data_IF_690344362136
#
_entry.id   IF_690344362136
#
_cell.length_a   1.000
_cell.length_b   1.000
_cell.length_c   1.000
_cell.angle_alpha   90.00
_cell.angle_beta   90.00
_cell.angle_gamma   90.00
#
_symmetry.space_group_name_H-M   'P 1'
#
loop_
_entity.id
_entity.type
_entity.pdbx_description
1 polymer ?
#
# COMPACT_ATOMS: atom_id res chain seq x y z
N UNK A 1 23.78 50.62 -45.93
CA UNK A 1 24.74 48.94 -45.07
C UNK A 1 25.71 49.32 -45.07
N UNK A 2 26.06 50.24 -44.48
CA UNK A 2 27.48 50.29 -43.97
C UNK A 2 27.74 51.56 -43.01
N UNK A 3 26.23 52.33 -42.29
CA UNK A 3 26.61 53.27 -41.70
C UNK A 3 26.13 52.79 -40.23
N UNK A 4 25.39 52.15 -40.02
CA UNK A 4 24.65 51.98 -38.93
C UNK A 4 25.84 50.84 -37.81
N UNK A 5 27.27 50.40 -38.57
CA UNK A 5 27.54 49.46 -37.35
C UNK A 5 28.86 50.55 -37.15
N UNK A 6 29.23 51.19 -37.20
CA UNK A 6 29.89 52.37 -36.32
C UNK A 6 29.53 53.07 -35.11
N UNK A 7 28.19 53.56 -35.51
CA UNK A 7 27.54 53.75 -34.23
C UNK A 7 27.15 53.44 -33.22
N UNK A 8 27.14 51.86 -33.21
CA UNK A 8 26.98 50.78 -32.51
C UNK A 8 28.47 50.15 -32.14
N UNK A 9 29.61 50.17 -31.58
CA UNK A 9 30.81 49.89 -31.97
C UNK A 9 31.19 51.30 -30.95
N UNK A 10 30.82 52.25 -31.67
CA UNK A 10 31.10 53.35 -30.26
C UNK A 10 30.35 53.76 -29.35
N UNK A 11 29.00 53.49 -28.99
CA UNK A 11 28.07 53.06 -27.84
C UNK A 11 28.80 52.18 -27.01
N UNK A 12 29.62 51.18 -27.42
CA UNK A 12 29.96 49.82 -26.21
C UNK A 12 31.01 50.05 -26.24
N UNK A 13 32.28 50.76 -26.74
CA UNK A 13 33.51 51.24 -25.73
C UNK A 13 33.08 52.47 -25.40
N UNK A 14 32.37 53.61 -25.42
CA UNK A 14 32.30 54.72 -24.37
C UNK A 14 31.48 53.95 -23.10
N UNK A 15 30.73 52.78 -23.09
CA UNK A 15 30.35 51.98 -22.05
C UNK A 15 31.72 51.66 -21.19
N UNK A 16 32.67 51.17 -21.99
CA UNK A 16 33.39 50.67 -21.33
C UNK A 16 34.57 51.35 -20.85
N UNK A 17 35.13 52.82 -20.40
CA UNK A 17 36.06 53.75 -19.95
C UNK A 17 35.49 54.54 -19.11
N UNK A 18 34.27 54.21 -18.55
CA UNK A 18 34.02 55.12 -17.78
C UNK A 18 33.40 53.90 -16.28
N UNK A 19 34.41 53.46 -15.61
CA UNK A 19 33.63 53.30 -14.18
C UNK A 19 35.06 53.61 -13.19
N UNK A 20 34.48 54.14 -12.26
CA UNK A 20 34.35 53.66 -10.83
C UNK A 20 33.07 53.81 -9.95
N UNK A 21 33.04 52.65 -8.89
CA UNK A 21 32.68 52.71 -7.58
C UNK A 21 32.12 53.80 -7.10
N UNK A 22 30.77 54.00 -6.63
CA UNK A 22 30.41 54.46 -4.97
C UNK A 22 28.92 53.11 -4.98
N UNK A 23 28.88 52.42 -3.57
CA UNK A 23 27.77 51.99 -3.45
C UNK A 23 26.66 52.75 -2.78
N UNK A 24 25.51 52.21 -2.76
CA UNK A 24 24.67 51.66 -3.12
C UNK A 24 22.96 52.64 -2.91
N UNK A 25 22.49 52.73 -3.92
CA UNK A 25 20.95 53.14 -4.57
C UNK A 25 20.06 52.03 -4.65
N UNK A 26 18.90 52.14 -4.36
CA UNK A 26 18.10 51.06 -4.67
C UNK A 26 18.04 50.94 -6.04
N UNK A 27 18.09 50.24 -7.00
CA UNK A 27 17.65 50.27 -8.13
C UNK A 27 16.75 50.21 -8.27
N UNK A 28 15.55 51.23 -8.43
CA UNK A 28 14.34 51.11 -8.98
C UNK A 28 13.82 49.69 -10.04
N UNK A 29 13.81 48.52 -9.65
CA UNK A 29 13.32 48.01 -10.54
C UNK A 29 12.35 48.30 -11.65
N UNK A 30 12.46 48.32 -13.37
CA UNK A 30 11.99 48.95 -14.38
C UNK A 30 10.39 48.45 -14.08
N UNK A 31 9.57 48.82 -14.22
CA UNK A 31 8.67 48.78 -14.27
C UNK A 31 8.32 48.11 -15.61
N UNK A 32 9.24 47.45 -16.33
CA UNK A 32 8.90 46.24 -16.96
C UNK A 32 9.17 45.41 -16.15
N UNK A 33 10.49 45.17 -15.20
CA UNK A 33 10.77 44.00 -14.44
C UNK A 33 9.68 43.90 -13.30
N UNK A 34 9.40 44.79 -12.79
CA UNK A 34 7.89 44.38 -11.80
C UNK A 34 6.46 44.32 -12.07
N UNK A 35 6.41 44.18 -13.68
CA UNK A 35 5.02 43.88 -14.40
C UNK A 35 5.34 42.84 -14.88
N UNK A 36 6.80 42.82 -15.69
CA UNK A 36 6.50 41.32 -16.83
C UNK A 36 7.60 40.20 -16.28
N UNK A 37 8.34 40.51 -15.20
CA UNK A 37 8.75 39.55 -14.82
C UNK A 37 8.61 39.29 -13.97
N UNK A 38 8.49 39.57 -11.98
CA UNK A 38 8.13 39.45 -11.02
C UNK A 38 6.90 39.34 -11.00
N UNK A 39 5.86 39.84 -11.96
CA UNK A 39 4.26 39.40 -11.91
C UNK A 39 4.22 38.02 -12.74
N UNK A 40 4.82 37.49 -13.96
CA UNK A 40 5.19 35.91 -14.37
C UNK A 40 5.56 35.02 -13.77
N UNK A 41 6.90 35.48 -12.65
CA UNK A 41 6.95 35.20 -12.53
C UNK A 41 6.28 33.79 -10.81
N UNK A 42 5.59 34.79 -9.96
CA UNK A 42 4.12 34.79 -9.45
C UNK A 42 3.01 34.31 -10.22
N UNK A 43 3.05 34.38 -11.10
CA UNK A 43 1.62 34.02 -12.07
C UNK A 43 2.57 32.25 -12.38
N UNK A 44 3.41 31.95 -12.64
CA UNK A 44 4.06 30.86 -12.93
C UNK A 44 4.35 29.95 -11.68
N UNK A 45 4.52 30.59 -10.79
CA UNK A 45 4.49 29.40 -9.39
C UNK A 45 3.25 29.82 -8.49
N UNK A 46 2.18 30.29 -9.01
CA UNK A 46 0.88 30.09 -8.75
C UNK A 46 0.45 29.32 -9.46
N UNK A 47 0.47 28.83 -10.90
CA UNK A 47 -0.07 27.65 -12.15
C UNK A 47 0.37 26.95 -11.51
N UNK A 48 1.78 26.38 -11.21
CA UNK A 48 2.82 25.36 -10.88
C UNK A 48 1.61 24.95 -9.48
N UNK A 49 1.98 25.65 -8.85
CA UNK A 49 0.87 25.49 -7.34
C UNK A 49 -0.60 24.75 -8.08
N UNK A 50 -1.33 25.37 -8.53
CA UNK A 50 -2.72 25.14 -9.06
C UNK A 50 -2.71 23.79 -10.03
N UNK A 51 -1.49 23.26 -10.61
CA UNK A 51 -1.49 22.13 -11.68
C UNK A 51 -1.23 20.93 -10.75
N UNK A 52 -0.36 21.22 -9.51
CA UNK A 52 -0.07 20.42 -8.23
C UNK A 52 -1.53 19.83 -7.79
N UNK A 53 -2.12 20.92 -7.28
CA UNK A 53 -3.29 20.50 -6.72
C UNK A 53 -4.29 19.77 -7.42
N UNK A 54 -4.09 19.89 -8.91
CA UNK A 54 -5.01 19.45 -9.86
C UNK A 54 -4.78 18.00 -9.65
N UNK A 55 -3.69 17.47 -9.88
CA UNK A 55 -3.03 16.37 -10.02
C UNK A 55 -3.59 15.28 -8.56
N UNK A 56 -3.43 15.75 -7.46
CA UNK A 56 -3.80 15.70 -6.11
C UNK A 56 -5.50 15.38 -6.30
N UNK A 57 -6.04 16.60 -7.14
CA UNK A 57 -7.83 15.90 -7.13
C UNK A 57 -7.87 14.83 -7.69
N UNK A 58 -7.30 14.75 -8.87
CA UNK A 58 -7.52 13.83 -10.28
C UNK A 58 -7.36 12.29 -9.61
N UNK A 59 -6.02 12.17 -8.27
CA UNK A 59 -5.90 10.92 -7.65
C UNK A 59 -6.77 10.66 -6.69
N UNK A 60 -7.28 11.29 -6.43
CA UNK A 60 -8.61 11.29 -5.02
C UNK A 60 -9.60 10.82 -5.85
N UNK A 61 -10.06 11.35 -6.88
CA UNK A 61 -10.84 11.18 -7.33
C UNK A 61 -11.15 9.84 -8.01
N UNK A 62 -9.54 9.40 -8.73
CA UNK A 62 -9.57 8.05 -9.06
C UNK A 62 -9.66 6.97 -7.89
N UNK A 63 -9.39 7.22 -6.86
CA UNK A 63 -9.53 6.71 -5.70
C UNK A 63 -11.22 6.58 -5.20
N UNK A 64 -11.97 7.33 -5.64
CA UNK A 64 -13.37 7.47 -5.39
C UNK A 64 -14.43 6.54 -5.87
N UNK A 65 -13.66 6.70 -7.43
CA UNK A 65 -13.79 5.49 -8.20
C UNK A 65 -14.41 4.45 -8.43
N UNK A 66 -12.86 3.90 -7.82
CA UNK A 66 -12.43 2.80 -7.51
C UNK A 66 -13.11 1.82 -6.36
N UNK A 67 -13.39 3.25 -5.30
CA UNK A 67 -14.09 2.65 -4.29
C UNK A 67 -15.92 2.50 -4.73
N UNK A 68 -16.24 3.14 -5.54
CA UNK A 68 -18.07 3.19 -6.15
C UNK A 68 -17.80 2.16 -7.01
N UNK A 69 -16.92 1.73 -7.75
CA UNK A 69 -16.87 0.01 -8.06
C UNK A 69 -16.62 -0.86 -7.26
N UNK A 70 -16.09 -0.48 -6.42
CA UNK A 70 -15.68 -1.94 -5.31
C UNK A 70 -17.84 -2.20 -4.67
N UNK A 71 -17.97 -0.89 -4.29
CA UNK A 71 -19.25 -0.48 -3.85
C UNK A 71 -20.62 -0.89 -4.74
N UNK A 72 -20.47 -0.96 -6.23
CA UNK A 72 -21.12 -1.88 -6.78
C UNK A 72 -21.07 -3.09 -7.14
N UNK A 73 -19.88 -3.47 -7.39
CA UNK A 73 -19.18 -5.33 -7.29
C UNK A 73 -20.06 -5.46 -5.92
N UNK A 74 -20.08 -5.02 -4.31
CA UNK A 74 -20.37 -5.36 -3.38
C UNK A 74 -21.74 -5.46 -3.41
N UNK A 75 -22.63 -4.61 -3.93
CA UNK A 75 -23.96 -4.77 -3.90
C UNK A 75 -24.84 -5.43 -4.76
N UNK A 76 -24.10 -5.79 -6.01
CA UNK A 76 -24.58 -6.83 -7.02
C UNK A 76 -24.16 -8.38 -6.42
N UNK A 77 -23.24 -8.33 -6.28
CA UNK A 77 -22.40 -9.93 -5.21
C UNK A 77 -23.85 -9.84 -3.99
N UNK A 78 -24.08 -8.58 -3.31
CA UNK A 78 -25.03 -9.05 -2.08
C UNK A 78 -26.30 -9.22 -2.63
N UNK A 79 -26.39 -9.01 -3.92
CA UNK A 79 -28.00 -9.14 -4.83
C UNK A 79 -27.89 -10.28 -4.95
N UNK A 80 -26.65 -11.07 -5.47
CA UNK A 80 -26.66 -12.41 -5.91
C UNK A 80 -26.76 -13.59 -5.03
N UNK A 81 -25.95 -13.11 -4.00
CA UNK A 81 -26.13 -14.18 -2.69
C UNK A 81 -27.51 -13.75 -2.08
N UNK A 82 -28.43 -12.96 -2.21
CA UNK A 82 -29.47 -12.93 -1.85
C UNK A 82 -30.36 -13.52 -2.63
N UNK A 83 -30.35 -13.14 -4.25
CA UNK A 83 -31.18 -14.39 -4.52
C UNK A 83 -30.88 -15.73 -4.34
N UNK A 84 -29.79 -16.01 -4.67
CA UNK A 84 -29.28 -17.59 -4.11
C UNK A 84 -29.60 -18.24 -3.09
N UNK A 85 -30.12 -17.16 -1.73
CA UNK A 85 -30.19 -17.47 -0.28
C UNK A 85 -31.37 -17.66 -0.30
N UNK A 86 -32.30 -16.66 -1.42
CA UNK A 86 -33.76 -16.68 -1.49
C UNK A 86 -34.38 -18.06 -1.20
N UNK A 87 -34.24 -19.06 -2.38
CA UNK A 87 -34.80 -20.15 -2.23
C UNK A 87 -34.16 -21.20 -1.55
N UNK A 88 -32.81 -20.93 -0.75
CA UNK A 88 -32.47 -22.12 -0.01
C UNK A 88 -33.05 -21.12 1.72
N UNK A 89 -33.75 -20.23 2.23
CA UNK A 89 -34.48 -19.72 3.19
C UNK A 89 -35.78 -19.65 2.92
N UNK A 90 -36.40 -19.77 1.87
CA UNK A 90 -37.89 -20.38 1.78
C UNK A 90 -38.41 -21.52 1.05
N UNK A 91 -37.02 -22.24 0.50
CA UNK A 91 -37.17 -23.60 -0.01
C UNK A 91 -37.60 -25.15 1.16
N UNK A 92 -36.00 -24.39 2.15
CA UNK A 92 -35.78 -25.24 3.43
C UNK A 92 -37.11 -24.98 4.30
N UNK A 93 -37.91 -23.49 4.56
CA UNK A 93 -38.86 -23.48 5.49
C UNK A 93 -40.01 -23.54 4.04
N UNK A 94 -40.49 -24.35 3.57
CA UNK A 94 -42.12 -24.44 3.66
C UNK A 94 -43.27 -23.78 3.90
N UNK A 95 -43.76 -22.87 4.00
CA UNK A 95 -45.01 -22.22 5.20
C UNK A 95 -46.01 -23.39 5.15
N UNK A 96 -45.84 -24.12 6.31
CA UNK A 96 -46.53 -24.75 7.01
C UNK A 96 -47.67 -24.24 7.84
N UNK A 97 -48.87 -24.36 8.00
CA UNK A 97 -49.88 -23.50 9.26
C UNK A 97 -51.18 -23.85 8.94
N UNK A 98 -51.91 -23.85 9.78
CA UNK A 98 -53.40 -23.95 9.51
C UNK A 98 -54.00 -22.68 8.97
N UNK A 99 -54.70 -23.06 8.01
CA UNK A 99 -55.55 -21.83 7.39
C UNK A 99 -57.01 -21.26 8.42
N UNK A 100 -57.06 -20.10 8.36
CA UNK A 100 -57.87 -19.28 9.40
C UNK A 100 -59.14 -19.11 8.67
N UNK A 101 -59.42 -19.59 7.58
CA UNK A 101 -60.21 -19.83 6.39
C UNK A 101 -59.93 -20.20 5.34
N UNK A 102 -61.44 -20.07 4.42
CA UNK A 102 -61.19 -20.36 2.80
C UNK A 102 -62.65 -20.29 2.07
N UNK A 103 -62.62 -20.43 0.80
CA UNK A 103 -63.56 -20.88 0.14
C UNK A 103 -63.14 -21.44 -1.11
N UNK A 104 -64.13 -21.75 -1.97
CA UNK A 104 -63.72 -22.35 -3.39
C UNK A 104 -62.34 -22.08 -4.17
N UNK A 105 -61.94 -20.93 -4.00
CA UNK A 105 -60.82 -20.30 -5.02
C UNK A 105 -59.97 -19.36 -4.19
N UNK A 106 -59.65 -19.59 -2.78
CA UNK A 106 -58.97 -19.18 -1.86
C UNK A 106 -58.87 -19.79 -0.51
N UNK A 107 -57.82 -19.72 0.03
CA UNK A 107 -57.26 -20.35 1.64
C UNK A 107 -56.83 -19.05 2.13
N UNK A 108 -57.17 -19.01 2.91
CA UNK A 108 -56.93 -17.57 4.08
C UNK A 108 -55.13 -18.06 5.06
N UNK A 109 -54.52 -17.74 4.77
CA UNK A 109 -53.15 -18.85 5.16
C UNK A 109 -53.66 -17.93 7.15
N UNK A 110 -52.33 -18.74 7.85
CA UNK A 110 -51.82 -18.31 9.36
C UNK A 110 -51.72 -16.80 8.90
N UNK A 111 -51.97 -16.42 10.45
CA UNK A 111 -51.11 -14.98 10.92
C UNK A 111 -49.89 -14.49 10.70
N UNK A 112 -48.78 -15.29 11.09
CA UNK A 112 -47.62 -15.45 10.56
C UNK A 112 -46.94 -15.59 9.08
N UNK A 113 -48.30 -15.90 8.09
CA UNK A 113 -47.49 -15.55 6.78
C UNK A 113 -46.76 -14.46 6.33
N UNK A 114 -46.63 -14.11 5.58
CA UNK A 114 -45.76 -12.49 5.07
C UNK A 114 -46.76 -11.72 4.32
N UNK A 115 -46.30 -10.30 5.13
CA UNK A 115 -46.93 -9.49 4.50
C UNK A 115 -46.83 -8.84 3.10
N UNK A 116 -45.86 -9.56 2.19
CA UNK A 116 -45.25 -8.90 0.92
C UNK A 116 -46.67 -9.51 -0.09
N UNK A 117 -47.31 -8.71 -0.86
CA UNK A 117 -47.76 -9.17 -2.17
C UNK A 117 -47.22 -10.18 -2.81
N UNK A 118 -47.96 -10.95 -3.88
CA UNK A 118 -47.32 -11.94 -4.76
C UNK A 118 -46.31 -12.73 -4.31
N UNK A 119 -45.84 -12.44 -3.48
CA UNK A 119 -45.06 -13.74 -2.74
C UNK A 119 -45.00 -15.02 -3.20
N UNK A 120 -45.76 -16.19 -2.99
CA UNK A 120 -46.57 -16.91 -3.37
C UNK A 120 -47.32 -16.99 -4.65
N UNK A 121 -47.05 -16.32 -5.60
CA UNK A 121 -47.95 -16.51 -6.98
C UNK A 121 -46.80 -18.05 -7.75
N UNK A 122 -47.39 -18.72 -8.45
CA UNK A 122 -47.21 -19.48 -8.60
C UNK A 122 -46.39 -20.71 -8.21
N UNK A 123 -46.98 -20.62 -6.23
CA UNK A 123 -46.31 -22.02 -5.60
C UNK A 123 -47.43 -22.61 -5.70
N UNK A 124 -46.90 -23.85 -5.72
CA UNK A 124 -48.20 -25.02 -4.95
C UNK A 124 -48.75 -25.14 -3.90
N UNK A 125 -49.39 -24.85 -3.83
CA UNK A 125 -50.24 -25.35 -1.94
C UNK A 125 -51.12 -26.76 -2.00
N UNK A 126 -50.76 -27.25 -0.92
CA UNK A 126 -51.13 -28.64 -0.92
C UNK A 126 -51.72 -28.78 0.89
N UNK A 127 -53.57 -29.15 1.28
CA UNK A 127 -54.10 -29.18 1.88
C UNK A 127 -53.49 -30.79 2.53
N UNK A 128 -52.58 -31.33 3.32
CA UNK A 128 -51.95 -32.57 3.84
C UNK A 128 -52.89 -32.96 4.95
N UNK A 129 -54.03 -32.33 6.10
CA UNK A 129 -54.96 -32.59 6.98
C UNK A 129 -55.80 -31.66 6.87
N UNK A 130 -57.01 -31.95 8.00
CA UNK A 130 -58.28 -31.27 7.57
C UNK A 130 -58.98 -31.39 6.46
N UNK A 131 -59.95 -30.43 6.84
CA UNK A 131 -61.05 -30.02 5.39
C UNK A 131 -60.43 -29.79 4.47
N UNK A 132 -60.92 -30.68 3.16
CA UNK A 132 -60.41 -30.32 1.64
C UNK A 132 -58.75 -31.09 1.86
N UNK A 133 -58.80 -32.20 2.73
CA UNK A 133 -56.99 -32.96 2.59
C UNK A 133 -57.04 -33.34 1.07
N UNK A 134 -55.71 -33.56 0.78
CA UNK A 134 -55.63 -34.33 -0.60
C UNK A 134 -56.10 -33.29 -1.47
N UNK A 135 -56.09 -32.00 -1.37
CA UNK A 135 -56.02 -31.51 -2.69
C UNK A 135 -54.74 -30.63 -2.62
N UNK A 136 -54.18 -30.02 -4.06
CA UNK A 136 -53.03 -29.45 -4.00
C UNK A 136 -53.75 -28.83 -5.23
N UNK A 137 -53.03 -27.10 -5.45
CA UNK A 137 -53.75 -26.01 -6.36
C UNK A 137 -52.41 -25.24 -6.47
N UNK A 138 -52.50 -24.54 -7.62
CA UNK A 138 -51.59 -23.41 -7.83
C UNK A 138 -52.06 -22.39 -7.26
N UNK A 139 -51.60 -21.21 -6.34
CA UNK A 139 -51.49 -19.94 -5.91
C UNK A 139 -51.32 -19.01 -7.34
N UNK A 140 -52.63 -18.76 -7.43
CA UNK A 140 -52.46 -17.75 -8.90
C UNK A 140 -52.46 -16.17 -8.51
N UNK A 141 -53.07 -15.64 -7.45
CA UNK A 141 -52.21 -14.46 -6.43
C UNK A 141 -52.70 -14.47 -5.56
N UNK A 142 -51.81 -13.72 -4.61
CA UNK A 142 -51.71 -13.91 -3.01
C UNK A 142 -51.76 -12.10 -2.55
N UNK A 143 -52.62 -12.02 -1.83
CA UNK A 143 -52.34 -11.01 -0.91
C UNK A 143 -51.73 -10.59 0.75
N UNK A 144 -50.50 -9.92 0.47
CA UNK A 144 -50.28 -9.83 1.98
C UNK A 144 -50.53 -9.20 2.56
N UNK A 145 -51.79 -7.83 2.95
CA UNK A 145 -52.19 -7.56 3.77
C UNK A 145 -53.18 -8.34 4.55
N UNK A 146 -53.78 -9.13 3.84
CA UNK A 146 -55.11 -10.09 4.04
C UNK A 146 -54.62 -11.23 4.61
N UNK A 147 -53.65 -11.73 3.75
CA UNK A 147 -53.08 -13.27 3.82
C UNK A 147 -53.89 -14.07 2.93
N UNK A 148 -54.68 -13.68 1.92
CA UNK A 148 -55.45 -14.30 1.11
C UNK A 148 -54.60 -14.91 -0.18
N UNK A 149 -54.81 -16.31 -0.43
CA UNK A 149 -53.99 -17.30 -1.39
C UNK A 149 -55.03 -17.60 -2.42
N UNK A 150 -55.44 -17.16 -3.33
CA UNK A 150 -56.27 -17.22 -4.57
C UNK A 150 -55.63 -18.60 -5.40
N UNK A 151 -56.42 -19.34 -5.99
CA UNK A 151 -56.00 -20.24 -5.95
C UNK A 151 -56.65 -21.36 -7.56
N UNK A 152 -55.72 -21.82 -8.98
CA UNK A 152 -55.93 -22.51 -9.84
C UNK A 152 -56.19 -23.60 -10.01
N UNK A 153 -56.59 -24.77 -9.98
CA UNK A 153 -58.04 -24.78 -10.13
C UNK A 153 -58.47 -24.59 -9.23
N UNK A 154 -60.41 -24.37 -8.83
CA UNK A 154 -60.60 -24.56 -7.59
C UNK A 154 -60.51 -25.30 -7.00
N UNK A 155 -60.97 -25.60 -5.71
CA UNK A 155 -61.21 -26.29 -4.54
C UNK A 155 -62.05 -27.51 -4.66
N UNK A 156 -62.28 -28.32 -4.99
CA UNK A 156 -63.39 -29.38 -4.95
C UNK A 156 -63.86 -28.63 -3.54
N UNK A 157 -63.46 -29.26 -2.04
CA UNK A 157 -63.83 -29.27 -1.21
C UNK A 157 -63.17 -27.67 -0.68
N UNK A 158 -64.04 -26.52 -0.29
CA UNK A 158 -63.18 -25.64 0.48
C UNK A 158 -62.53 -25.56 1.80
N UNK A 159 -61.47 -25.41 2.00
CA UNK A 159 -61.03 -25.37 3.23
C UNK A 159 -61.27 -24.29 4.26
N UNK A 160 -61.28 -24.76 5.25
CA UNK A 160 -61.87 -23.84 6.55
C UNK A 160 -60.96 -23.29 7.61
N UNK A 161 -61.11 -23.57 8.97
CA UNK A 161 -60.11 -22.70 10.09
C UNK A 161 -59.08 -24.57 10.54
N UNK A 162 -59.45 -25.89 9.64
CA UNK A 162 -58.83 -27.07 10.42
C UNK A 162 -58.29 -27.52 9.50
N UNK A 163 -58.20 -27.50 8.10
CA UNK A 163 -57.08 -27.31 6.83
C UNK A 163 -55.81 -26.50 7.60
N UNK A 164 -54.58 -27.28 7.11
CA UNK A 164 -53.49 -27.73 6.67
C UNK A 164 -52.84 -27.86 6.06
N UNK A 165 -52.29 -26.70 5.55
CA UNK A 165 -51.61 -26.51 4.42
C UNK A 165 -50.18 -26.40 4.67
N UNK A 166 -49.55 -26.37 2.69
CA UNK A 166 -47.70 -26.48 2.90
C UNK A 166 -48.04 -25.44 1.29
N UNK A 167 -47.26 -24.84 1.54
CA UNK A 167 -46.58 -24.10 0.28
C UNK A 167 -45.36 -23.93 -0.06
N UNK A 168 -45.05 -24.78 -1.60
CA UNK A 168 -44.09 -25.37 -2.44
C UNK A 168 -43.84 -24.52 -3.35
N UNK A 169 -42.28 -24.47 -4.00
CA UNK A 169 -41.71 -23.90 -5.13
C UNK A 169 -42.61 -24.70 -6.74
N UNK A 170 -42.99 -24.22 -7.33
CA UNK A 170 -43.27 -24.56 -8.62
C UNK A 170 -42.76 -25.91 -9.49
N UNK A 171 -43.24 -26.49 -8.94
CA UNK A 171 -42.01 -28.03 -9.34
C UNK A 171 -42.39 -28.89 -7.77
N UNK A 172 -42.63 -29.83 -8.19
CA UNK A 172 -42.49 -30.87 -7.63
C UNK A 172 -41.84 -31.34 -6.32
N UNK A 173 -41.21 -30.95 -5.79
CA UNK A 173 -40.03 -30.99 -4.71
C UNK A 173 -40.35 -31.73 -3.60
N UNK A 174 -42.13 -31.84 -3.23
CA UNK A 174 -42.93 -32.39 -2.03
C UNK A 174 -42.39 -33.83 -2.26
N UNK A 175 -42.80 -34.29 -2.95
CA UNK A 175 -42.85 -35.83 -3.18
C UNK A 175 -41.58 -36.42 -3.32
N UNK A 176 -40.10 -35.69 -3.31
CA UNK A 176 -39.03 -35.85 -2.76
C UNK A 176 -38.25 -36.10 -1.39
N UNK A 177 -39.28 -35.34 -1.06
CA UNK A 177 -39.07 -34.41 0.80
C UNK A 177 -40.03 -35.73 1.75
N UNK A 178 -40.79 -35.85 1.68
CA UNK A 178 -41.96 -36.31 2.42
C UNK A 178 -42.41 -37.68 2.37
N UNK A 179 -41.90 -38.79 2.59
CA UNK A 179 -42.34 -40.20 2.25
C UNK A 179 -43.86 -40.68 3.27
N UNK A 180 -44.41 -39.93 3.90
CA UNK A 180 -45.78 -40.21 3.82
C UNK A 180 -46.49 -39.26 5.02
N UNK A 181 -47.21 -38.73 5.08
CA UNK A 181 -47.97 -37.93 6.16
C UNK A 181 -49.37 -38.22 6.62
N UNK A 182 -49.70 -38.14 7.47
CA UNK A 182 -51.15 -38.27 7.86
C UNK A 182 -51.43 -38.02 9.35
N UNK A 183 -52.92 -38.52 9.71
CA UNK A 183 -53.48 -38.65 11.40
C UNK A 183 -53.16 -39.89 11.51
N UNK A 184 -52.76 -40.13 12.25
CA UNK A 184 -52.11 -41.76 13.15
C UNK A 184 -53.19 -42.15 13.80
N UNK A 185 -53.27 -43.71 13.93
CA UNK A 185 -54.66 -44.49 14.25
C UNK A 185 -54.40 -44.78 15.98
N UNK A 186 -53.62 -44.81 16.04
CA UNK A 186 -52.94 -45.27 17.60
C UNK A 186 -51.19 -44.82 17.88
N UNK A 187 -51.27 -44.78 18.79
CA UNK A 187 -49.54 -45.22 19.82
C UNK A 187 -49.65 -45.62 20.99
N UNK A 188 -47.96 -46.08 21.17
CA UNK A 188 -47.68 -46.35 22.71
C UNK A 188 -46.38 -45.76 22.51
N UNK A 189 -45.29 -46.08 24.14
CA UNK A 189 -44.15 -45.26 24.29
C UNK A 189 -43.37 -45.38 23.13
N UNK A 190 -43.64 -46.36 22.20
CA UNK A 190 -42.39 -46.99 21.41
C UNK A 190 -42.76 -47.16 19.98
N UNK A 191 -44.23 -46.91 19.46
CA UNK A 191 -44.62 -46.92 18.61
C UNK A 191 -46.14 -46.21 18.30
N UNK A 192 -46.03 -46.18 16.52
CA UNK A 192 -47.17 -44.72 16.52
C UNK A 192 -47.77 -46.20 14.85
N UNK A 193 -48.88 -45.77 15.30
CA UNK A 193 -50.30 -46.19 14.42
C UNK A 193 -50.17 -45.62 12.94
N UNK A 194 -49.54 -45.89 11.41
CA UNK A 194 -49.98 -44.86 10.62
C UNK A 194 -51.12 -44.72 9.98
N UNK A 195 -51.53 -43.53 9.41
CA UNK A 195 -53.11 -43.63 8.74
C UNK A 195 -52.56 -44.66 7.68
N UNK A 196 -54.00 -45.42 7.62
CA UNK A 196 -54.31 -46.41 6.64
C UNK A 196 -53.76 -45.86 5.11
N UNK A 197 -53.84 -44.92 4.57
CA UNK A 197 -52.61 -44.55 3.55
C UNK A 197 -51.44 -44.89 3.11
N UNK A 198 -50.55 -45.58 4.28
CA UNK A 198 -49.23 -45.62 4.80
C UNK A 198 -48.78 -46.78 3.50
N UNK A 199 -47.54 -46.57 2.94
CA UNK A 199 -47.43 -47.91 2.15
C UNK A 199 -47.30 -49.07 2.59
N UNK A 200 -47.25 -50.48 1.67
CA UNK A 200 -47.93 -52.01 1.73
C UNK A 200 -46.61 -51.98 1.83
N UNK A 201 -45.33 -51.50 1.95
CA UNK A 201 -44.30 -52.37 1.61
C UNK A 201 -43.54 -52.18 2.92
N UNK A 202 -43.14 -53.52 3.71
CA UNK A 202 -42.42 -53.85 5.16
C UNK A 202 -40.83 -52.78 5.06
N UNK A 203 -40.97 -52.16 6.15
CA UNK A 203 -39.94 -51.29 6.49
C UNK A 203 -39.34 -50.48 5.58
N UNK A 204 -40.14 -49.67 4.81
CA UNK A 204 -39.82 -48.95 3.74
C UNK A 204 -39.81 -47.84 4.10
N UNK A 205 -39.95 -47.99 5.64
CA UNK A 205 -39.74 -45.95 6.10
C UNK A 205 -38.58 -46.08 7.20
N UNK A 206 -37.56 -47.33 7.43
CA UNK A 206 -36.76 -47.20 8.20
C UNK A 206 -35.75 -46.77 7.90
N UNK A 207 -34.99 -45.78 9.30
CA UNK A 207 -33.96 -44.96 9.14
C UNK A 207 -34.64 -43.65 8.47
N UNK A 208 -35.75 -43.32 8.43
CA UNK A 208 -36.26 -42.02 8.49
C UNK A 208 -36.50 -41.54 9.68
N UNK A 209 -37.27 -39.92 9.51
CA UNK A 209 -37.41 -39.53 10.74
C UNK A 209 -38.79 -39.20 10.76
N UNK A 210 -39.80 -39.69 11.86
CA UNK A 210 -40.88 -39.34 12.32
C UNK A 210 -41.10 -38.03 13.02
N UNK A 211 -41.93 -36.49 12.94
CA UNK A 211 -42.22 -36.15 13.51
C UNK A 211 -43.81 -35.99 13.78
N UNK A 212 -44.65 -35.94 14.86
CA UNK A 212 -45.51 -35.42 15.32
C UNK A 212 -45.98 -33.76 15.36
N UNK A 213 -46.26 -33.36 14.22
CA UNK A 213 -46.35 -31.51 13.97
C UNK A 213 -47.74 -31.17 14.83
N UNK A 214 -48.72 -32.04 14.87
CA UNK A 214 -50.15 -31.59 15.77
C UNK A 214 -50.34 -32.15 16.66
N UNK A 215 -51.73 -31.87 17.55
CA UNK A 215 -52.05 -32.98 18.14
C UNK A 215 -51.21 -33.93 19.32
N UNK A 216 -51.88 -34.78 19.90
CA UNK A 216 -51.26 -35.09 21.53
C UNK A 216 -49.84 -35.58 21.00
N UNK A 217 -48.70 -35.18 21.42
CA UNK A 217 -47.77 -35.57 21.52
C UNK A 217 -46.71 -34.63 20.55
N UNK A 218 -47.35 -33.92 20.15
CA UNK A 218 -46.69 -32.72 19.44
C UNK A 218 -45.47 -32.02 19.56
N UNK A 219 -44.40 -31.82 18.16
CA UNK A 219 -43.64 -31.44 18.55
C UNK A 219 -42.19 -32.57 19.04
N UNK A 220 -42.20 -34.06 18.88
CA UNK A 220 -41.76 -34.83 19.19
C UNK A 220 -41.45 -35.64 17.94
N UNK A 221 -40.10 -35.28 17.60
CA UNK A 221 -39.41 -35.78 16.30
C UNK A 221 -38.59 -37.10 16.70
N UNK A 222 -38.56 -38.35 16.18
CA UNK A 222 -37.84 -39.82 16.17
C UNK A 222 -37.42 -40.33 15.15
N UNK A 223 -36.62 -41.24 15.19
CA UNK A 223 -36.02 -42.31 14.21
C UNK A 223 -37.03 -43.52 13.89
N UNK A 224 -37.37 -43.52 12.90
CA UNK A 224 -38.43 -44.94 12.64
C UNK A 224 -36.96 -46.59 12.60
N UNK A 225 -37.24 -47.53 13.19
CA UNK A 225 -36.37 -48.83 13.20
C UNK A 225 -37.10 -49.96 13.03
N UNK A 226 -38.74 -49.33 12.79
CA UNK A 226 -39.44 -50.70 12.28
C UNK A 226 -40.44 -50.56 11.58
N UNK A 227 -40.99 -50.79 10.29
CA UNK A 227 -42.10 -50.61 9.82
C UNK A 227 -42.86 -51.98 9.54
N UNK A 228 -44.24 -52.39 10.26
CA UNK A 228 -45.23 -53.19 9.89
C UNK A 228 -45.81 -52.95 8.97
N UNK A 229 -46.06 -53.67 7.17
CA UNK A 229 -46.82 -53.03 6.74
C UNK A 229 -48.29 -53.50 6.48
N UNK A 230 -48.41 -54.47 7.52
CA UNK A 230 -49.71 -54.98 7.46
C UNK A 230 -51.14 -53.88 8.33
N UNK A 231 -50.18 -54.03 9.14
CA UNK A 231 -51.06 -53.15 10.52
C UNK A 231 -50.35 -51.50 11.39
N UNK A 232 -49.27 -51.21 10.00
CA UNK A 232 -49.13 -49.81 9.63
C UNK A 232 -48.03 -49.59 10.95
N UNK A 233 -47.91 -50.13 12.14
CA UNK A 233 -47.44 -50.27 13.00
C UNK A 233 -46.22 -49.79 12.94
N UNK A 234 -45.38 -48.31 13.44
CA UNK A 234 -44.16 -47.79 13.64
C UNK A 234 -43.58 -48.31 14.54
N UNK A 235 -42.24 -48.28 14.66
CA UNK A 235 -41.33 -48.72 16.16
C UNK A 235 -40.12 -47.41 15.95
N UNK A 236 -40.31 -46.82 16.99
CA UNK A 236 -39.37 -45.61 16.65
C UNK A 236 -38.24 -45.47 17.99
N UNK A 237 -36.94 -44.77 17.75
CA UNK A 237 -36.02 -44.81 18.88
C UNK A 237 -35.65 -43.00 18.73
N UNK A 238 -35.77 -42.60 20.09
CA UNK A 238 -36.21 -43.09 21.16
C UNK A 238 -37.29 -43.07 21.60
N UNK A 239 -38.14 -43.59 22.65
CA UNK A 239 -39.42 -43.92 23.05
C UNK A 239 -39.52 -42.06 22.89
N UNK A 240 -41.24 -41.99 22.97
CA UNK A 240 -41.79 -40.76 23.11
C UNK A 240 -42.02 -40.46 24.36
N UNK A 241 -41.98 -39.13 24.88
CA UNK A 241 -41.83 -38.54 25.94
C UNK A 241 -43.55 -38.63 26.26
N UNK A 242 -44.32 -38.21 25.54
CA UNK A 242 -46.20 -37.94 25.58
C UNK A 242 -46.29 -39.09 24.33
N UNK A 243 -47.10 -39.97 24.52
CA UNK A 243 -47.48 -41.32 23.53
C UNK A 243 -48.82 -40.50 22.46
N UNK A 244 -48.69 -41.15 21.22
CA UNK A 244 -49.18 -40.54 20.29
C UNK A 244 -50.45 -41.12 20.61
N UNK A 245 -51.70 -40.58 20.00
CA UNK A 245 -52.88 -41.36 19.49
C UNK A 245 -53.12 -40.70 18.74
N UNK A 246 -54.27 -40.77 17.92
CA UNK A 246 -55.46 -40.59 17.39
C UNK A 246 -55.74 -39.14 16.64
N UNK A 247 -55.54 -38.74 17.39
CA UNK A 247 -55.39 -37.00 17.20
C UNK A 247 -53.95 -36.80 16.40
N UNK A 248 -52.76 -37.09 16.65
CA UNK A 248 -51.49 -37.10 16.24
C UNK A 248 -51.26 -37.24 15.11
N UNK A 249 -51.10 -35.69 13.94
CA UNK A 249 -50.81 -35.50 12.65
C UNK A 249 -48.95 -35.84 12.94
N UNK A 250 -48.93 -36.74 11.71
CA UNK A 250 -47.30 -36.87 11.74
C UNK A 250 -46.89 -36.90 10.47
N UNK A 251 -45.55 -36.37 9.99
CA UNK A 251 -44.69 -36.36 9.02
C UNK A 251 -44.09 -37.74 8.88
N UNK A 252 -43.34 -38.24 7.77
CA UNK A 252 -42.19 -38.87 7.87
C UNK A 252 -41.46 -38.49 6.58
N UNK A 253 -40.18 -38.06 6.99
CA UNK A 253 -39.50 -37.49 5.62
C UNK A 253 -38.51 -38.27 5.17
N UNK A 254 -38.32 -38.24 4.03
CA UNK A 254 -37.56 -38.88 3.09
C UNK A 254 -35.97 -39.33 3.32
N UNK A 255 -35.20 -39.84 3.33
CA UNK A 255 -34.01 -40.38 3.50
C UNK A 255 -32.90 -39.02 3.37
N UNK A 256 -32.04 -38.63 3.65
CA UNK A 256 -31.10 -37.68 3.18
C UNK A 256 -31.54 -35.90 3.15
N UNK A 257 -32.52 -35.99 4.02
CA UNK A 257 -33.46 -34.68 4.38
C UNK A 257 -33.57 -34.10 5.22
N UNK A 258 -32.97 -33.80 6.19
CA UNK A 258 -33.25 -33.15 7.36
C UNK A 258 -31.87 -32.01 8.00
N UNK A 259 -32.38 -30.71 8.12
CA UNK A 259 -31.91 -29.56 9.19
C UNK A 259 -33.35 -29.63 9.58
N UNK A 260 -33.40 -29.58 11.14
CA UNK A 260 -34.30 -29.82 12.51
C UNK A 260 -33.85 -28.94 12.79
N UNK A 261 -35.04 -27.53 12.51
CA UNK A 261 -34.85 -26.16 13.67
C UNK A 261 -35.96 -26.57 14.68
N UNK A 262 -35.60 -26.33 15.99
CA UNK A 262 -37.05 -25.97 17.14
C UNK A 262 -37.94 -24.80 16.76
N UNK A 263 -38.75 -25.88 16.79
CA UNK A 263 -39.76 -24.39 16.36
C UNK A 263 -40.11 -22.68 17.06
N UNK A 264 -39.16 -23.64 18.37
CA UNK A 264 -39.70 -22.16 19.33
C UNK A 264 -38.78 -21.54 19.36
N UNK A 265 -37.23 -22.10 19.28
CA UNK A 265 -36.19 -21.04 19.50
C UNK A 265 -35.79 -20.84 17.96
N UNK A 266 -35.99 -21.68 16.47
CA UNK A 266 -35.38 -21.36 15.77
C UNK A 266 -33.82 -22.16 15.84
N UNK A 267 -33.16 -22.77 16.79
CA UNK A 267 -32.03 -23.25 17.56
C UNK A 267 -31.84 -24.68 16.76
N UNK A 268 -30.85 -25.20 15.78
CA UNK A 268 -30.46 -26.31 16.01
C UNK A 268 -30.70 -27.45 16.26
N UNK A 269 -31.58 -28.79 16.67
CA UNK A 269 -31.69 -29.72 17.09
C UNK A 269 -31.34 -31.12 17.03
N UNK A 270 -29.77 -30.54 17.78
CA UNK A 270 -28.97 -32.34 17.56
C UNK A 270 -28.38 -32.39 15.88
N UNK A 271 -26.87 -32.73 16.06
CA UNK A 271 -26.36 -32.81 14.84
C UNK A 271 -26.22 -34.16 14.83
N UNK A 272 -27.82 -33.87 13.56
CA UNK A 272 -27.94 -35.52 12.60
C UNK A 272 -27.53 -35.42 10.87
N UNK A 273 -26.18 -35.69 10.73
CA UNK A 273 -26.01 -36.22 9.61
C UNK A 273 -26.07 -34.75 8.26
N UNK A 274 -25.67 -33.90 8.58
CA UNK A 274 -24.46 -33.13 7.22
C UNK A 274 -23.77 -34.24 7.11
N UNK A 275 -24.10 -35.03 5.52
CA UNK A 275 -22.55 -35.95 4.98
C UNK A 275 -21.31 -35.17 4.98
N UNK A 276 -20.50 -35.47 6.14
CA UNK A 276 -19.40 -35.04 5.89
C UNK A 276 -18.76 -34.78 4.30
N UNK A 277 -18.83 -35.46 3.40
CA UNK A 277 -18.45 -35.31 2.16
C UNK A 277 -18.79 -33.85 1.87
N UNK A 278 -20.65 -33.67 1.78
CA UNK A 278 -20.88 -32.34 1.00
C UNK A 278 -20.10 -31.05 2.00
N UNK A 279 -19.84 -31.63 3.23
CA UNK A 279 -19.27 -30.20 3.72
C UNK A 279 -17.75 -30.34 3.09
N UNK A 280 -16.99 -31.23 3.28
CA UNK A 280 -15.78 -31.05 2.27
C UNK A 280 -16.30 -31.14 1.01
N UNK A 281 -16.96 -31.19 0.04
CA UNK A 281 -17.23 -30.35 -0.97
C UNK A 281 -17.14 -29.28 -1.37
N UNK A 282 -18.25 -28.68 -0.21
CA UNK A 282 -18.28 -27.10 -0.13
C UNK A 282 -17.03 -26.29 0.42
N UNK A 283 -16.46 -26.95 1.05
CA UNK A 283 -14.87 -26.68 2.18
C UNK A 283 -13.84 -26.64 0.90
N UNK A 284 -14.16 -27.45 -0.52
CA UNK A 284 -13.08 -27.94 -1.48
C UNK A 284 -13.40 -26.88 -2.29
N UNK A 285 -14.81 -26.40 -2.70
CA UNK A 285 -14.95 -25.46 -3.60
C UNK A 285 -14.73 -23.87 -2.67
N UNK A 286 -15.11 -23.98 -2.16
CA UNK A 286 -14.30 -22.78 -1.22
C UNK A 286 -12.83 -22.44 -0.53
N UNK A 287 -12.27 -23.72 -0.72
CA UNK A 287 -11.12 -23.77 -0.68
C UNK A 287 -10.19 -23.18 -2.25
N UNK A 288 -10.95 -23.76 -3.02
CA UNK A 288 -10.41 -23.51 -4.40
C UNK A 288 -10.87 -22.04 -5.04
N UNK A 289 -11.88 -21.98 -4.92
CA UNK A 289 -12.28 -20.35 -5.02
C UNK A 289 -10.90 -19.51 -4.06
N UNK A 290 -11.12 -19.44 -3.23
CA UNK A 290 -9.64 -18.56 -2.35
C UNK A 290 -8.55 -19.11 -2.78
N UNK A 291 -7.97 -20.18 -3.18
CA UNK A 291 -6.71 -20.61 -3.91
C UNK A 291 -6.80 -19.79 -5.43
N UNK A 292 -7.70 -19.52 -6.00
CA UNK A 292 -7.77 -19.28 -7.54
C UNK A 292 -7.70 -17.74 -7.10
N UNK A 293 -8.23 -17.53 -6.37
CA UNK A 293 -8.22 -16.06 -6.25
C UNK A 293 -7.13 -15.25 -5.51
N UNK A 294 -6.69 -16.07 -4.56
CA UNK A 294 -4.58 -15.95 -4.23
C UNK A 294 -3.89 -16.32 -5.30
N UNK A 295 -3.94 -16.85 -6.25
CA UNK A 295 -3.47 -16.85 -7.42
C UNK A 295 -3.74 -15.58 -8.17
N UNK A 296 -4.85 -14.93 -8.14
CA UNK A 296 -5.12 -14.37 -9.33
C UNK A 296 -4.47 -12.80 -8.46
N UNK A 297 -4.20 -12.86 -7.19
CA UNK A 297 -3.93 -11.94 -6.21
C UNK A 297 -1.97 -11.92 -6.50
N UNK A 298 -1.71 -12.92 -6.65
CA UNK A 298 -0.03 -13.58 -6.41
C UNK A 298 0.09 -13.27 -8.20
N UNK A 299 -0.61 -13.28 -8.80
CA UNK A 299 -0.54 -13.18 -10.68
C UNK A 299 -0.73 -11.69 -10.69
N UNK A 300 -1.44 -10.65 -9.98
CA UNK A 300 -1.67 -9.76 -10.22
C UNK A 300 0.04 -8.74 -9.22
N UNK A 301 -0.15 -9.15 -8.44
CA UNK A 301 1.77 -8.75 -7.62
C UNK A 301 2.75 -9.63 -8.67
N UNK A 302 2.64 -10.21 -9.25
CA UNK A 302 3.59 -10.49 -10.23
C UNK A 302 4.17 -10.08 -11.38
N UNK A 303 3.12 -9.73 -12.16
CA UNK A 303 2.12 -9.00 -12.99
C UNK A 303 2.49 -7.68 -13.18
N UNK A 304 2.40 -7.01 -12.21
CA UNK A 304 2.76 -5.38 -11.53
C UNK A 304 4.65 -5.58 -11.42
N UNK A 305 5.05 -6.16 -11.69
CA UNK A 305 6.50 -6.55 -11.77
C UNK A 305 7.45 -6.23 -10.70
N UNK A 306 6.76 -6.21 -9.43
CA UNK A 306 7.35 -5.56 -8.06
C UNK A 306 8.34 -6.91 -7.61
N UNK A 307 8.85 -8.14 -7.91
CA UNK A 307 9.86 -8.61 -7.89
C UNK A 307 10.92 -8.42 -8.37
N UNK A 308 10.75 -8.15 -9.78
CA UNK A 308 11.90 -7.43 -11.00
C UNK A 308 11.74 -5.51 -10.65
N UNK A 309 11.26 -5.37 -9.82
CA UNK A 309 11.25 -4.00 -9.85
C UNK A 309 12.33 -4.02 -8.14
N UNK A 310 11.92 -4.30 -7.43
CA UNK A 310 12.33 -4.23 -6.27
C UNK A 310 13.61 -5.36 -6.59
N UNK A 311 13.90 -6.15 -7.33
CA UNK A 311 15.91 -6.56 -7.72
C UNK A 311 16.11 -5.91 -8.76
N UNK A 312 15.59 -4.54 -9.27
CA UNK A 312 16.31 -3.78 -9.53
C UNK A 312 16.56 -2.37 -8.41
N UNK A 313 15.65 -2.35 -7.75
CA UNK A 313 15.84 -1.34 -6.30
C UNK A 313 17.35 -1.95 -5.67
N UNK A 314 16.97 -3.52 -5.55
CA UNK A 314 18.08 -4.18 -5.00
C UNK A 314 19.67 -4.13 -5.68
N UNK A 315 19.60 -4.37 -6.57
CA UNK A 315 20.66 -4.51 -7.84
C UNK A 315 21.62 -2.66 -8.09
N UNK A 316 20.48 -1.97 -7.90
CA UNK A 316 20.92 -0.26 -7.58
C UNK A 316 21.56 0.00 -6.39
N UNK A 317 20.57 -0.61 -5.45
CA UNK A 317 21.73 -0.12 -4.10
C UNK A 317 22.52 -1.34 -4.04
N UNK A 318 22.65 -2.64 -4.26
CA UNK A 318 23.96 -2.86 -4.27
C UNK A 318 25.11 -1.93 -5.22
N UNK A 319 25.11 -1.52 -6.28
CA UNK A 319 25.68 -0.56 -6.91
C UNK A 319 26.46 0.74 -6.48
N UNK A 320 24.88 0.86 -5.33
CA UNK A 320 25.61 1.69 -4.54
C UNK A 320 26.63 1.68 -3.45
N UNK A 321 26.36 0.33 -2.76
CA UNK A 321 27.39 0.06 -1.69
C UNK A 321 28.68 -0.97 -2.07
N UNK A 322 28.19 -1.35 -3.56
CA UNK A 322 30.18 -2.21 -3.87
C UNK A 322 30.24 -1.37 -5.17
N UNK A 323 29.83 -0.26 -5.00
CA UNK A 323 30.74 0.54 -6.65
C UNK A 323 32.31 0.98 -6.31
N UNK A 324 33.24 -0.22 -6.19
CA UNK A 324 34.33 0.19 -6.98
C UNK A 324 33.91 0.91 -8.40
N UNK A 325 33.66 1.60 -8.72
CA UNK A 325 33.27 2.49 -9.96
C UNK A 325 33.86 1.57 -10.84
N UNK A 326 32.93 1.09 -11.90
CA UNK A 326 33.72 -0.03 -13.45
C UNK A 326 34.71 1.18 -13.67
N UNK A 327 35.98 0.92 -13.61
CA UNK A 327 37.15 1.58 -14.46
C UNK A 327 36.99 2.39 -15.27
N UNK A 328 35.76 2.36 -16.21
CA UNK A 328 35.08 2.76 -17.35
C UNK A 328 34.01 3.07 -17.59
N UNK A 329 33.25 3.78 -16.64
CA UNK A 329 31.34 4.04 -16.96
C UNK A 329 31.24 4.43 -18.24
N UNK A 330 30.17 4.03 -18.97
CA UNK A 330 29.45 4.11 -20.26
C UNK A 330 28.94 5.69 -20.24
N UNK A 331 29.51 6.48 -21.29
CA UNK A 331 29.08 8.08 -21.62
C UNK A 331 27.61 8.04 -21.54
N UNK A 332 27.10 9.16 -20.25
CA UNK A 332 25.85 9.92 -20.17
C UNK A 332 25.08 8.86 -18.58
N UNK A 333 26.27 7.88 -17.82
CA UNK A 333 25.21 7.31 -17.30
C UNK A 333 25.73 8.18 -15.96
N UNK A 334 24.75 8.22 -14.81
CA UNK A 334 24.82 8.54 -13.49
C UNK A 334 25.86 8.00 -13.04
N UNK A 335 26.49 6.94 -13.41
CA UNK A 335 27.64 6.13 -12.43
C UNK A 335 29.44 7.16 -13.30
N UNK A 336 29.14 7.70 -14.38
CA UNK A 336 29.87 8.61 -14.45
C UNK A 336 30.29 10.14 -14.44
N UNK A 337 28.56 10.72 -14.43
CA UNK A 337 28.54 11.76 -13.77
C UNK A 337 29.40 11.98 -12.16
N UNK A 338 28.90 10.92 -11.38
CA UNK A 338 29.61 10.64 -10.05
C UNK A 338 30.77 10.07 -10.28
N UNK A 339 31.17 9.39 -11.02
CA UNK A 339 32.95 9.37 -11.18
C UNK A 339 33.93 10.83 -11.68
N UNK A 340 33.04 11.02 -12.24
CA UNK A 340 33.59 12.46 -12.80
C UNK A 340 33.52 13.79 -12.10
N UNK A 341 33.09 13.35 -10.80
CA UNK A 341 32.61 14.90 -9.26
C UNK A 341 31.74 16.01 -10.49
N UNK A 342 30.65 15.55 -11.13
CA UNK A 342 29.87 16.38 -12.11
C UNK A 342 29.39 17.57 -10.98
N UNK A 343 29.89 19.08 -10.83
CA UNK A 343 29.10 19.91 -10.20
C UNK A 343 27.55 20.13 -10.64
N UNK A 344 26.73 21.03 -10.40
CA UNK A 344 25.58 21.21 -11.09
C UNK A 344 25.09 21.91 -12.50
N UNK A 345 26.63 22.58 -12.58
CA UNK A 345 26.87 22.66 -13.99
C UNK A 345 27.86 22.42 -14.84
N UNK A 346 27.41 21.42 -14.86
CA UNK A 346 28.46 19.87 -16.15
C UNK A 346 29.43 19.82 -16.45
N UNK A 347 30.49 20.56 -15.64
CA UNK A 347 32.34 20.62 -15.91
C UNK A 347 32.50 19.74 -15.06
N UNK A 348 33.00 18.45 -15.71
CA UNK A 348 34.04 17.72 -14.96
C UNK A 348 35.03 18.17 -14.02
N UNK A 349 35.42 17.81 -12.73
CA UNK A 349 36.33 18.01 -12.09
C UNK A 349 37.31 16.95 -12.25
N UNK A 350 38.84 17.36 -12.56
CA UNK A 350 40.34 16.73 -12.87
C UNK A 350 39.74 15.37 -12.21
N UNK A 351 40.48 14.40 -12.65
CA UNK A 351 40.51 12.69 -12.85
C UNK A 351 40.86 12.36 -10.37
N UNK A 352 41.70 12.98 -10.23
CA UNK A 352 42.69 13.18 -9.06
C UNK A 352 41.82 14.32 -7.82
N UNK A 353 41.05 14.31 -7.73
CA UNK A 353 40.26 14.95 -7.13
C UNK A 353 38.76 14.15 -6.59
N UNK A 354 38.88 13.95 -5.32
CA UNK A 354 37.51 13.53 -4.54
C UNK A 354 36.73 14.69 -4.14
N UNK A 355 35.50 14.71 -3.96
CA UNK A 355 34.33 15.48 -3.69
C UNK A 355 34.94 15.82 -2.18
N UNK A 356 35.39 15.15 -1.42
CA UNK A 356 35.91 15.23 0.00
C UNK A 356 37.70 15.57 -0.03
N UNK A 357 38.33 15.23 -1.24
CA UNK A 357 39.96 16.22 -1.33
C UNK A 357 39.00 17.79 -1.52
N UNK A 358 38.10 18.24 -2.13
CA UNK A 358 38.30 19.53 -2.52
C UNK A 358 37.28 20.66 -1.86
N UNK A 359 37.02 19.63 -0.44
CA UNK A 359 36.00 20.17 0.73
C UNK A 359 36.91 20.41 1.74
N UNK A 360 37.50 18.88 2.29
CA UNK A 360 38.00 18.79 3.04
C UNK A 360 39.32 19.24 3.35
N UNK A 361 40.13 18.03 2.08
CA UNK A 361 41.68 18.74 2.18
C UNK A 361 42.08 19.98 1.50
N UNK A 362 41.73 20.28 0.61
CA UNK A 362 42.15 21.49 0.10
C UNK A 362 41.52 23.21 0.62
N UNK A 363 40.62 22.59 1.67
CA UNK A 363 40.07 24.06 2.61
C UNK A 363 41.07 23.87 4.51
N UNK A 364 42.14 23.06 3.83
CA UNK A 364 43.08 23.07 5.49
C UNK A 364 43.91 22.33 5.77
N UNK A 365 44.74 21.67 4.42
CA UNK A 365 45.98 21.43 3.87
C UNK A 365 46.40 22.48 3.57
N UNK A 366 47.33 23.03 4.40
CA UNK A 366 48.69 23.89 3.82
C UNK A 366 49.62 23.45 3.16
N UNK A 367 49.78 23.65 1.44
CA UNK A 367 50.63 22.89 1.26
C UNK A 367 52.19 23.49 1.36
N UNK A 368 52.72 22.34 1.69
CA UNK A 368 53.92 21.87 2.20
C UNK A 368 55.38 22.26 0.88
N UNK A 369 56.49 23.16 1.50
CA UNK A 369 57.46 23.38 0.42
C UNK A 369 58.54 23.12 1.04
N UNK A 370 59.30 22.23 1.16
CA UNK A 370 60.97 21.59 1.99
C UNK A 370 61.70 22.17 0.52
N UNK A 371 62.86 22.67 0.62
CA UNK A 371 63.94 23.03 -0.31
C UNK A 371 65.00 23.66 1.10
N UNK A 372 66.11 24.13 0.31
CA UNK A 372 67.73 24.74 0.49
C UNK A 372 68.07 25.66 -0.29
N UNK A 373 68.52 26.72 0.54
CA UNK A 373 69.13 28.15 -0.06
C UNK A 373 70.64 27.75 0.39
N UNK A 374 71.47 28.43 -0.62
CA UNK A 374 72.78 28.17 -0.48
C UNK A 374 73.68 29.74 -0.21
N UNK A 375 73.52 30.25 0.94
CA UNK A 375 74.21 31.76 1.29
C UNK A 375 75.28 31.58 0.62
N UNK A 376 75.49 32.75 -0.40
CA UNK A 376 77.10 33.10 -0.16
C UNK A 376 77.80 33.48 0.59
N UNK A 377 78.88 33.33 0.68
CA UNK A 377 80.36 34.17 1.39
C UNK A 377 80.28 35.36 1.29
N UNK A 378 79.78 35.98 1.30
CA UNK A 378 79.78 37.70 1.24
C UNK A 378 78.70 37.96 2.41
N UNK A 379 78.79 39.81 2.31
CA UNK A 379 77.93 40.47 3.04
C UNK A 379 76.75 41.01 2.57
N UNK A 380 76.73 40.99 1.22
CA UNK A 380 75.54 41.44 0.57
C UNK A 380 74.22 40.52 0.88
N UNK A 381 73.19 41.77 0.93
CA UNK A 381 71.58 41.02 1.11
C UNK A 381 71.47 40.39 0.08
N UNK A 382 70.82 38.83 0.36
CA UNK A 382 71.17 37.88 -0.76
C UNK A 382 69.25 37.79 -0.90
N UNK A 383 68.37 37.49 -1.73
CA UNK A 383 67.02 37.03 -1.78
C UNK A 383 67.34 35.39 -1.58
N UNK A 384 67.14 35.04 -0.38
CA UNK A 384 67.02 33.41 0.19
C UNK A 384 65.91 32.17 -0.83
N UNK A 385 64.55 33.30 -0.22
CA UNK A 385 63.39 32.59 -1.12
C UNK A 385 62.41 33.74 -1.72
N UNK A 386 61.99 34.14 -2.59
CA UNK A 386 60.74 34.43 -3.41
C UNK A 386 59.60 33.75 -3.96
N UNK A 387 58.55 34.22 -3.50
CA UNK A 387 57.08 33.91 -4.38
C UNK A 387 56.34 34.47 -4.76
N UNK A 388 55.99 34.38 -5.90
CA UNK A 388 54.99 35.30 -7.05
C UNK A 388 53.90 34.53 -6.74
N UNK A 389 52.58 35.49 -6.30
CA UNK A 389 51.65 34.29 -6.06
C UNK A 389 50.70 35.00 -7.58
N UNK A 390 50.78 33.73 -8.07
CA UNK A 390 49.75 33.81 -9.08
C UNK A 390 47.90 34.08 -8.58
N UNK A 391 47.79 33.39 -7.42
CA UNK A 391 46.24 33.48 -7.04
C UNK A 391 46.74 34.51 -5.19
N UNK A 392 45.64 34.39 -4.85
CA UNK A 392 45.66 35.13 -3.13
C UNK A 392 46.03 33.79 -2.44
N UNK A 393 46.91 34.15 -1.32
CA UNK A 393 47.01 32.86 -0.29
C UNK A 393 47.77 33.43 0.69
N UNK A 394 47.78 32.84 1.49
CA UNK A 394 47.92 33.06 3.12
C UNK A 394 49.47 32.38 3.27
N UNK A 395 50.79 33.02 3.76
CA UNK A 395 51.49 31.87 4.14
C UNK A 395 51.66 31.81 5.79
N UNK A 396 51.40 30.57 6.46
CA UNK A 396 50.84 30.00 7.58
C UNK A 396 52.52 30.11 8.24
N UNK A 397 53.75 29.42 7.99
CA UNK A 397 54.87 29.74 8.64
C UNK A 397 56.27 29.51 7.61
N UNK A 398 56.98 29.68 8.11
CA UNK A 398 58.61 29.74 7.32
C UNK A 398 59.78 29.16 8.46
N UNK A 399 60.23 28.04 8.03
CA UNK A 399 60.99 27.73 9.25
C UNK A 399 62.31 27.21 8.49
N UNK A 400 63.84 28.24 8.74
CA UNK A 400 64.76 28.50 8.40
C UNK A 400 65.79 27.16 9.40
N UNK A 401 66.61 26.49 8.89
CA UNK A 401 67.40 26.01 10.03
C UNK A 401 68.94 26.62 9.26
N UNK A 402 69.34 27.23 10.56
CA UNK A 402 70.54 27.89 10.52
C UNK A 402 71.73 27.06 10.69
N UNK A 403 71.76 25.89 11.26
CA UNK A 403 72.99 24.77 12.10
C UNK A 403 73.81 24.61 11.50
N UNK A 404 74.08 25.19 10.27
CA UNK A 404 75.37 25.07 9.56
C UNK A 404 75.98 26.64 9.36
N UNK A 405 75.42 27.76 9.86
CA UNK A 405 75.61 29.12 9.80
C UNK A 405 76.97 29.13 11.35
N UNK A 406 77.62 29.80 10.57
CA UNK A 406 78.87 29.89 11.71
C UNK A 406 78.98 31.57 12.35
N UNK A 407 78.50 32.72 11.97
CA UNK A 407 78.11 33.96 12.31
C UNK A 407 76.68 34.42 11.71
N UNK A 408 76.50 35.51 13.01
CA UNK A 408 74.77 36.12 12.53
C UNK A 408 74.42 36.35 11.30
N UNK A 409 73.27 36.34 11.15
CA UNK A 409 72.48 36.45 10.22
C UNK A 409 71.61 37.61 10.53
N UNK A 410 71.10 38.38 9.60
CA UNK A 410 69.76 39.44 9.90
C UNK A 410 68.88 38.67 8.72
N UNK A 411 67.56 38.61 8.96
CA UNK A 411 66.63 38.16 8.06
C UNK A 411 65.50 39.42 7.85
N UNK A 412 65.15 39.51 6.72
CA UNK A 412 64.42 40.60 6.29
C UNK A 412 63.09 40.10 5.54
N UNK A 413 61.69 39.88 5.71
CA UNK A 413 60.81 39.73 4.91
C UNK A 413 60.40 41.28 4.33
N UNK A 414 60.19 40.76 3.08
CA UNK A 414 59.37 41.84 2.16
C UNK A 414 58.20 41.86 1.11
N UNK A 415 57.07 42.80 1.56
CA UNK A 415 56.27 42.44 0.60
C UNK A 415 56.24 43.11 -0.95
N UNK A 416 55.70 42.48 -1.64
CA UNK A 416 55.68 43.34 -3.41
C UNK A 416 54.12 44.59 -2.94
N UNK A 417 54.62 45.61 -3.02
CA UNK A 417 53.31 47.35 -3.27
C UNK A 417 53.48 47.33 -4.33
N UNK A 418 53.76 47.16 -5.57
CA UNK A 418 53.25 47.37 -7.16
C UNK A 418 53.83 46.20 -7.75
N UNK A 419 53.59 46.51 -9.14
CA UNK A 419 54.12 45.46 -10.16
C UNK A 419 56.00 45.20 -9.93
N UNK A 420 56.36 46.29 -8.94
CA UNK A 420 58.25 45.69 -9.33
C UNK A 420 58.53 46.11 -7.99
N UNK A 421 58.43 46.68 -7.29
CA UNK A 421 58.78 47.19 -6.24
C UNK A 421 58.26 46.29 -4.49
N UNK A 422 59.22 45.85 -3.60
CA UNK A 422 59.36 45.84 -2.57
C UNK A 422 59.48 46.43 -1.49
N UNK A 423 58.77 46.15 -0.22
CA UNK A 423 58.62 46.84 0.87
C UNK A 423 59.14 46.29 2.11
N UNK A 424 60.06 46.28 2.87
CA UNK A 424 60.33 45.61 4.33
C UNK A 424 59.01 45.82 5.09
N UNK A 425 58.98 44.07 5.64
CA UNK A 425 57.30 44.29 6.51
C UNK A 425 58.06 43.92 7.56
N UNK A 426 59.73 42.81 7.87
CA UNK A 426 59.92 42.42 9.27
C UNK A 426 61.09 42.11 8.73
N UNK A 427 61.85 41.92 10.16
CA UNK A 427 62.97 41.59 10.52
C UNK A 427 63.69 41.33 11.18
N UNK A 428 63.84 39.92 11.09
CA UNK A 428 64.06 38.83 12.37
C UNK A 428 66.00 39.07 12.03
N UNK A 429 66.27 38.67 13.58
CA UNK A 429 68.03 38.09 13.66
C UNK A 429 68.04 36.89 14.65
N UNK A 430 69.08 36.37 13.86
CA UNK A 430 69.88 35.36 14.29
C UNK A 430 71.08 35.26 14.65
N UNK A 431 71.34 34.50 15.99
CA UNK A 431 73.05 34.75 16.30
C UNK A 431 73.29 33.28 16.72
N UNK A 432 74.44 33.34 16.66
CA UNK A 432 75.60 31.59 16.76
C UNK A 432 75.10 31.13 18.16
N UNK A 433 74.17 31.78 19.19
CA UNK A 433 73.86 31.36 20.60
C UNK A 433 72.53 31.03 20.62
N UNK A 434 71.87 31.40 19.32
CA UNK A 434 70.35 31.08 19.51
C UNK A 434 69.78 29.45 19.20
N UNK A 435 68.89 29.36 19.00
CA UNK A 435 68.29 28.08 18.48
C UNK A 435 68.65 27.61 17.28
N UNK A 436 68.68 26.60 16.85
CA UNK A 436 69.42 26.16 15.33
C UNK A 436 68.61 26.67 13.91
N UNK A 437 67.28 27.16 14.16
CA UNK A 437 66.63 27.95 13.63
C UNK A 437 65.84 29.14 13.49
N UNK A 438 65.45 29.86 12.84
CA UNK A 438 64.01 31.12 12.91
C UNK A 438 62.88 30.56 12.90
N UNK A 439 61.61 30.28 13.11
CA UNK A 439 60.30 30.36 13.19
C UNK A 439 59.93 31.64 12.73
N UNK A 440 59.23 31.83 11.54
CA UNK A 440 58.10 32.97 10.83
C UNK A 440 56.57 32.84 10.91
N UNK A 441 56.05 32.62 11.59
CA UNK A 441 54.43 32.75 11.73
C UNK A 441 54.38 33.95 11.23
N UNK A 442 52.53 33.77 10.91
CA UNK A 442 51.35 34.75 11.06
C UNK A 442 52.09 36.12 9.75
N UNK A 443 52.70 35.61 8.91
CA UNK A 443 53.10 36.68 7.59
C UNK A 443 52.12 36.81 6.65
N UNK A 444 50.84 37.32 7.32
CA UNK A 444 49.71 37.24 6.30
C UNK A 444 50.00 38.59 5.19
N UNK A 445 50.73 37.88 3.84
CA UNK A 445 50.79 38.72 2.46
C UNK A 445 50.31 38.23 1.79
N UNK A 446 49.30 39.22 1.36
CA UNK A 446 48.38 38.18 0.01
C UNK A 446 48.88 38.82 -1.42
N UNK A 447 50.04 39.13 -1.50
CA UNK A 447 50.66 39.79 -2.57
C UNK A 447 51.78 38.41 -2.88
N UNK A 448 52.84 38.74 -4.16
CA UNK A 448 54.27 38.49 -3.91
C UNK A 448 54.90 39.08 -2.87
N UNK A 449 56.30 38.12 -2.32
CA UNK A 449 57.22 38.25 -0.95
C UNK A 449 58.43 37.80 -1.27
N UNK A 450 59.49 38.40 -0.61
CA UNK A 450 60.94 37.69 -0.91
C UNK A 450 61.41 37.64 0.80
N UNK A 451 62.29 36.90 1.17
CA UNK A 451 62.85 36.68 1.92
C UNK A 451 64.26 36.93 1.83
N UNK A 452 65.21 38.06 2.57
CA UNK A 452 66.23 38.05 2.32
C UNK A 452 67.17 37.44 3.61
N UNK A 453 68.79 36.80 2.96
CA UNK A 453 69.38 37.18 4.37
C UNK A 453 70.70 37.95 4.08
N UNK A 454 71.43 38.63 5.14
CA UNK A 454 72.44 39.18 5.17
C UNK A 454 73.19 38.71 6.26
N UNK A 455 74.78 38.41 5.98
CA UNK A 455 75.51 37.92 7.02
C UNK A 455 76.62 38.68 7.04
N UNK A 456 76.46 39.19 8.58
CA UNK A 456 77.15 39.89 9.50
C UNK A 456 78.90 39.85 9.58
N UNK A 457 78.98 38.57 9.13
CA UNK A 457 80.57 38.57 8.76
C UNK A 457 80.76 37.76 7.67
N UNK A 458 81.72 37.55 6.88
CA UNK A 458 82.04 36.00 5.89
C UNK A 458 81.70 34.96 6.49
N UNK A 459 81.37 33.99 6.06
CA UNK A 459 80.87 32.71 6.84
C UNK A 459 81.93 31.38 6.60
N UNK A 460 82.51 31.90 5.99
CA UNK A 460 84.04 30.78 5.93
C UNK A 460 83.81 29.82 4.86
N UNK A 461 82.81 30.41 3.88
CA UNK A 461 82.20 29.15 2.64
C UNK A 461 81.09 29.45 2.87
N UNK A 462 80.48 29.29 1.51
CA UNK A 462 79.41 28.80 1.04
C UNK A 462 78.02 27.71 1.51
N UNK A 463 76.84 28.50 2.75
CA UNK A 463 76.21 27.68 3.84
C UNK A 463 75.23 27.08 3.07
N UNK A 464 74.81 25.81 3.42
CA UNK A 464 73.35 25.27 3.01
C UNK A 464 72.48 25.71 4.08
N UNK A 465 71.55 26.52 4.46
CA UNK A 465 69.80 26.51 4.99
C UNK A 465 68.95 25.59 4.19
N UNK A 466 69.02 24.93 5.26
CA UNK A 466 67.25 23.94 4.78
C UNK A 466 66.09 25.02 5.12
N UNK A 467 65.09 24.62 4.48
CA UNK A 467 63.81 25.89 4.63
C UNK A 467 62.82 24.72 4.70
N UNK A 468 61.37 25.01 5.01
CA UNK A 468 60.08 24.52 4.91
C UNK A 468 58.91 25.59 5.08
N UNK A 469 58.07 25.49 4.55
CA UNK A 469 57.07 26.71 3.87
C UNK A 469 55.98 25.97 4.24
N UNK A 470 54.80 26.20 4.22
CA UNK A 470 53.34 26.04 4.77
C UNK A 470 52.66 27.67 4.20
N UNK A 471 51.79 27.24 3.40
CA UNK A 471 50.79 27.88 2.93
C UNK A 471 49.48 27.75 3.02
N UNK A 472 48.37 28.67 2.80
CA UNK A 472 47.08 28.10 2.69
C UNK A 472 46.39 28.99 1.41
N UNK A 473 45.91 28.22 0.16
CA UNK A 473 45.04 29.07 -1.01
C UNK A 473 44.00 29.69 0.03
N UNK A 474 44.03 30.99 -0.04
CA UNK A 474 42.47 31.52 0.26
C UNK A 474 41.67 32.60 -1.33
N UNK A 475 40.64 30.99 -1.23
CA UNK A 475 39.52 31.80 -1.91
C UNK A 475 39.43 32.74 -2.62
#
# INVERSE_FOLDING_TARGET
KKSNNVALAAVNLLCKVVAPSIVPTAVSKSLYDAIALDRLDNATYGLSAIETLVDDLETAVGTIEGATTLHNKLTAARATLLDFLSPLYYGLVSPIGQATGGSITSITLEAGASATNDLYNGRLITIYTGTGANQTRTISSYSGGTKIATVLPKWTIAPDNTSYYVITASGNMLSDFISVAGLATAGSASTITLAVTASGIANCYVGQTLSIISGTGGGQTRTIISYDAGTKVTTISPNWSVNPDNTSNYIVFAEGSAIILNPSTRQLVGNYGIDLATAAELGTGFRSVLTDTRIGYIDELSAANLPADIDIIKADTQTIEDSTLKADPTAGSLSRYIASGGTALGTQLPASKSLYDVIVVDRLSGAETISSYNLPNDLVENTAIEIITGTRQRLDSVWLDFVNLVQNVTIKVYHKIDGINYRQYDTYYWTTVDEKGVLITDVTINNDWKLTITSAVVQGGVKAIPYNIIKTVME
#
